data_IF_051903152286
#
_entry.id   IF_051903152286
#
_cell.length_a   1.000
_cell.length_b   1.000
_cell.length_c   1.000
_cell.angle_alpha   90.00
_cell.angle_beta   90.00
_cell.angle_gamma   90.00
#
_symmetry.space_group_name_H-M   'P 1'
#
loop_
_entity.id
_entity.type
_entity.pdbx_description
1 polymer ?
#
# COMPACT_ATOMS: atom_id res chain seq x y z
N UNK A 1 9.56 -15.51 -4.17
CA UNK A 1 8.84 -16.72 -4.19
C UNK A 1 7.36 -16.77 -4.54
N UNK A 2 6.90 -17.46 -5.65
CA UNK A 2 5.37 -17.27 -5.56
C UNK A 2 4.64 -17.87 -4.45
N UNK A 3 3.26 -17.18 -4.72
CA UNK A 3 2.47 -16.91 -3.45
C UNK A 3 1.55 -18.75 -3.00
N UNK A 4 1.59 -19.09 -1.65
CA UNK A 4 1.01 -20.28 -1.67
C UNK A 4 -0.31 -20.17 -2.55
N UNK A 5 -1.09 -21.07 -2.73
CA UNK A 5 -2.53 -21.04 -3.10
C UNK A 5 -3.32 -21.88 -1.82
N UNK A 6 -3.59 -20.91 -1.63
CA UNK A 6 -4.95 -21.33 -0.54
C UNK A 6 -6.34 -21.13 -0.52
N UNK A 7 -7.58 -21.39 -0.49
CA UNK A 7 -9.00 -21.14 -0.75
C UNK A 7 -9.09 -19.71 0.69
N UNK A 8 -9.34 -18.82 -0.05
CA UNK A 8 -9.99 -18.08 0.88
C UNK A 8 -9.06 -16.87 1.03
N UNK A 9 -8.20 -16.85 0.89
CA UNK A 9 -6.76 -16.29 0.73
C UNK A 9 -6.51 -14.70 -0.23
N UNK A 10 -6.44 -13.34 0.38
CA UNK A 10 -6.66 -12.17 -0.64
C UNK A 10 -5.50 -12.33 -1.39
N UNK A 11 -5.38 -11.82 -2.44
CA UNK A 11 -3.86 -12.10 -3.14
C UNK A 11 -4.26 -11.16 -4.12
N UNK A 12 -5.25 -10.60 -4.47
CA UNK A 12 -4.64 -9.19 -5.26
C UNK A 12 -6.02 -8.22 -5.11
N UNK A 13 -5.11 -7.21 -4.75
CA UNK A 13 -5.59 -5.91 -4.30
C UNK A 13 -5.46 -4.58 -5.66
N UNK A 14 -6.30 -3.70 -6.07
CA UNK A 14 -6.16 -2.49 -7.01
C UNK A 14 -5.84 -1.70 -6.46
N UNK A 15 -5.46 -0.61 -6.27
CA UNK A 15 -4.98 0.35 -5.98
C UNK A 15 -5.38 1.68 -6.52
N UNK A 16 -6.34 2.27 -6.44
CA UNK A 16 -6.92 4.16 -6.92
C UNK A 16 -5.30 4.84 -7.05
N UNK A 17 -5.36 5.80 -8.57
CA UNK A 17 -3.83 6.45 -8.21
C UNK A 17 -4.38 7.32 -9.23
N UNK A 18 -3.59 8.56 -9.32
CA UNK A 18 -3.73 9.55 -10.15
C UNK A 18 -2.27 9.67 -11.02
N UNK A 19 -1.38 8.91 -10.45
CA UNK A 19 0.35 8.70 -11.04
C UNK A 19 0.47 7.58 -10.68
N UNK A 20 0.79 6.44 -11.43
CA UNK A 20 1.04 4.70 -11.22
C UNK A 20 2.32 5.26 -10.82
N UNK A 21 3.15 5.72 -11.89
CA UNK A 21 4.65 5.74 -11.09
C UNK A 21 4.95 6.24 -10.14
N UNK A 22 4.30 7.28 -9.48
CA UNK A 22 4.77 7.62 -8.40
C UNK A 22 4.12 6.88 -7.07
N UNK A 23 2.77 6.61 -7.45
CA UNK A 23 2.37 5.59 -6.03
C UNK A 23 3.45 4.72 -6.45
N UNK A 24 4.06 3.82 -7.21
CA UNK A 24 5.00 2.78 -7.06
C UNK A 24 6.40 2.80 -6.40
N UNK A 25 6.52 4.22 -7.03
CA UNK A 25 7.76 4.53 -6.05
C UNK A 25 7.10 4.58 -4.67
N UNK A 26 6.79 5.37 -4.08
CA UNK A 26 6.33 5.93 -3.17
C UNK A 26 5.72 3.89 -1.94
N UNK A 27 5.18 3.47 -2.39
CA UNK A 27 5.09 2.20 -1.96
C UNK A 27 6.32 1.08 -1.77
N UNK A 28 6.91 1.41 -2.77
CA UNK A 28 8.15 0.64 -2.98
C UNK A 28 9.46 1.21 -1.80
N UNK A 29 9.54 2.72 -1.83
CA UNK A 29 10.53 3.35 -0.79
C UNK A 29 9.84 3.58 0.46
N UNK A 30 8.50 3.34 0.71
CA UNK A 30 7.84 3.04 1.96
C UNK A 30 8.10 1.80 2.98
N UNK A 31 7.49 0.81 2.34
CA UNK A 31 7.27 -0.46 2.65
C UNK A 31 8.15 -1.52 2.24
N UNK A 32 8.83 -1.25 0.85
CA UNK A 32 9.98 -2.38 0.79
C UNK A 32 9.29 -3.44 -0.38
N UNK A 33 8.23 -2.57 -1.12
CA UNK A 33 7.00 -3.22 -1.88
C UNK A 33 8.16 -4.05 -3.20
N UNK A 34 8.20 -4.91 -3.92
CA UNK A 34 8.41 -5.68 -5.19
C UNK A 34 7.94 -4.66 -6.20
N UNK A 35 8.15 -3.83 -7.15
CA UNK A 35 7.80 -3.14 -8.00
C UNK A 35 8.07 -3.85 -9.57
N UNK A 36 6.83 -4.31 -10.17
CA UNK A 36 7.56 -5.15 -11.68
C UNK A 36 6.54 -4.98 -12.66
N UNK A 37 7.35 -4.78 -13.58
CA UNK A 37 6.33 -4.76 -15.48
C UNK A 37 6.07 -6.07 -16.04
N UNK A 38 4.65 -5.95 -15.94
CA UNK A 38 3.69 -7.13 -16.71
C UNK A 38 4.32 -7.04 -18.38
N UNK A 39 4.01 -8.15 -19.08
CA UNK A 39 4.00 -8.47 -20.15
C UNK A 39 3.26 -7.45 -21.24
N UNK A 40 2.33 -6.78 -20.60
CA UNK A 40 0.99 -5.79 -20.56
C UNK A 40 1.47 -4.72 -21.26
N UNK A 41 3.03 -4.27 -20.26
CA UNK A 41 3.46 -2.59 -20.25
C UNK A 41 2.73 -2.26 -18.75
N UNK A 42 2.00 -3.20 -18.31
CA UNK A 42 1.53 -2.64 -16.90
C UNK A 42 2.25 -2.66 -15.63
N UNK A 43 2.06 -1.45 -14.42
CA UNK A 43 2.83 -1.97 -13.21
C UNK A 43 1.90 -2.49 -12.58
N UNK A 44 2.90 -3.55 -11.91
CA UNK A 44 2.09 -4.39 -10.65
C UNK A 44 3.19 -4.64 -9.26
N UNK A 45 2.80 -4.93 -8.43
CA UNK A 45 3.41 -5.09 -7.16
C UNK A 45 3.35 -6.41 -6.62
N UNK A 46 4.64 -6.86 -5.60
CA UNK A 46 4.33 -7.65 -4.76
C UNK A 46 4.23 -7.45 -3.84
N UNK A 47 3.99 -7.57 -2.17
CA UNK A 47 4.31 -7.34 -0.94
C UNK A 47 5.02 -7.95 -0.55
N UNK A 48 6.02 -7.04 0.22
CA UNK A 48 7.05 -7.79 0.95
C UNK A 48 7.31 -9.37 1.14
N UNK A 49 6.08 -9.94 1.50
CA UNK A 49 6.10 -11.44 1.75
C UNK A 49 6.09 -12.38 0.53
N UNK A 50 5.63 -11.86 -0.55
CA UNK A 50 5.52 -12.27 -2.00
C UNK A 50 3.86 -12.68 -1.93
N UNK A 51 3.31 -12.69 -1.12
CA UNK A 51 1.93 -13.34 -0.83
C UNK A 51 0.94 -12.37 -1.52
N UNK A 52 0.64 -11.53 -1.43
CA UNK A 52 -0.11 -10.35 -2.26
C UNK A 52 0.16 -9.79 -3.01
N UNK A 53 -0.40 -9.18 -4.25
CA UNK A 53 0.28 -8.99 -5.55
C UNK A 53 -0.75 -7.52 -5.70
N UNK A 54 -0.76 -6.96 -6.69
CA UNK A 54 -1.68 -6.07 -6.91
C UNK A 54 -1.12 -5.16 -8.32
N UNK A 55 -2.08 -4.02 -8.16
CA UNK A 55 -1.90 -3.27 -9.66
C UNK A 55 -2.05 -1.90 -8.88
N UNK A 56 -1.55 -0.61 -9.40
CA UNK A 56 -2.00 0.94 -9.38
C UNK A 56 -3.01 1.45 -10.70
N UNK A 57 -4.41 1.47 -10.56
CA UNK A 57 -5.14 1.42 -11.44
C UNK A 57 -5.55 2.76 -11.18
N UNK A 58 -5.87 3.48 -12.67
CA UNK A 58 -6.58 5.02 -13.09
C UNK A 58 -8.13 4.73 -13.03
N UNK A 59 -8.33 5.81 -13.35
CA UNK A 59 -10.26 6.07 -13.37
C UNK A 59 -11.08 5.63 -11.80
N UNK A 60 -10.54 5.13 -11.00
CA UNK A 60 -11.16 4.66 -10.07
C UNK A 60 -10.93 5.49 -8.85
N UNK A 61 -12.32 5.45 -7.79
CA UNK A 61 -12.70 6.26 -7.37
C UNK A 61 -11.45 5.87 -5.68
N UNK A 62 -10.82 6.46 -4.96
CA UNK A 62 -10.35 6.56 -3.69
C UNK A 62 -11.24 5.64 -2.86
N UNK A 63 -11.10 5.06 -2.08
CA UNK A 63 -11.85 4.42 -0.63
C UNK A 63 -12.46 5.52 0.14
N UNK A 64 -13.65 5.62 -0.04
CA UNK A 64 -14.42 6.71 1.32
C UNK A 64 -14.74 6.27 2.21
N UNK A 65 -15.54 6.98 3.17
CA UNK A 65 -16.32 6.70 4.48
C UNK A 65 -17.37 6.05 4.13
N UNK A 66 -17.90 4.68 4.14
CA UNK A 66 -17.38 3.79 5.16
C UNK A 66 -16.94 2.87 3.61
N UNK A 67 -15.35 2.68 4.15
CA UNK A 67 -14.92 2.12 2.95
C UNK A 67 -13.99 1.05 3.59
N UNK A 68 -13.11 0.00 2.68
CA UNK A 68 -12.53 -0.67 2.50
C UNK A 68 -11.21 -0.36 3.57
N UNK A 69 -10.15 -0.35 4.37
CA UNK A 69 -9.40 -0.05 4.80
C UNK A 69 -7.90 -0.68 4.95
N UNK A 70 -7.23 -1.20 4.40
CA UNK A 70 -5.75 -1.79 4.04
C UNK A 70 -4.84 -1.11 5.26
N UNK A 71 -4.18 -2.34 6.18
CA UNK A 71 -3.24 -2.38 6.60
C UNK A 71 -2.17 -2.86 6.66
N UNK A 72 -1.30 -2.42 6.72
CA UNK A 72 0.15 -3.12 6.62
C UNK A 72 1.33 -2.53 7.57
N UNK A 73 1.81 -4.27 7.82
CA UNK A 73 2.33 -4.61 9.12
C UNK A 73 3.96 -3.99 8.86
N UNK A 74 4.00 -3.43 10.00
CA UNK A 74 5.92 -2.70 10.14
C UNK A 74 6.17 -2.48 11.20
N UNK A 75 7.51 -2.75 11.42
CA UNK A 75 8.33 -2.73 12.55
C UNK A 75 8.35 -1.99 13.64
N UNK A 76 8.41 -0.35 12.75
CA UNK A 76 7.94 0.54 13.83
C UNK A 76 7.15 2.04 13.16
N UNK A 77 6.14 1.61 13.71
CA UNK A 77 4.71 2.82 13.30
C UNK A 77 5.75 4.40 13.27
N UNK A 78 6.58 4.39 13.77
CA UNK A 78 6.76 5.95 13.95
C UNK A 78 8.33 6.25 12.95
N UNK A 79 8.79 4.87 12.72
CA UNK A 79 9.84 5.96 11.56
C UNK A 79 9.22 4.98 10.02
N UNK A 80 8.06 4.43 10.06
CA UNK A 80 7.29 4.35 8.85
C UNK A 80 6.71 6.07 8.67
N UNK A 81 5.93 6.40 9.70
CA UNK A 81 5.76 8.23 9.16
C UNK A 81 6.43 9.05 8.96
N UNK A 82 7.65 8.74 9.59
CA UNK A 82 8.82 9.60 8.87
C UNK A 82 8.64 9.16 7.78
N UNK A 83 8.88 8.12 6.75
CA UNK A 83 9.45 7.52 5.31
C UNK A 83 7.80 8.21 5.02
N UNK A 84 6.60 7.95 5.06
CA UNK A 84 5.60 8.64 4.61
C UNK A 84 5.53 9.65 4.13
N UNK A 85 5.83 10.72 5.17
CA UNK A 85 6.00 12.29 4.85
C UNK A 85 7.53 12.34 4.09
N UNK A 86 8.14 11.81 4.10
CA UNK A 86 9.48 11.75 3.31
C UNK A 86 9.04 11.68 1.99
N UNK A 87 8.44 11.06 1.45
CA UNK A 87 7.78 10.22 0.18
C UNK A 87 6.83 11.07 -0.56
N UNK A 88 6.22 12.50 0.45
CA UNK A 88 5.16 12.85 -0.44
C UNK A 88 3.66 11.98 0.43
N UNK A 89 3.61 11.55 1.33
CA UNK A 89 2.58 11.07 1.68
C UNK A 89 2.05 12.02 3.03
N UNK A 90 0.91 11.94 3.53
CA UNK A 90 -0.08 12.91 4.34
C UNK A 90 -0.67 12.10 5.51
N UNK A 91 -0.12 12.01 6.92
CA UNK A 91 -0.15 11.40 8.13
C UNK A 91 -1.93 12.03 8.30
N UNK A 92 -2.98 11.64 8.13
CA UNK A 92 -4.52 11.63 8.07
C UNK A 92 -4.45 11.48 9.95
N UNK A 93 -4.34 10.30 10.58
CA UNK A 93 -4.21 9.94 11.86
C UNK A 93 -2.95 9.51 12.56
N UNK A 94 -2.76 10.16 13.73
CA UNK A 94 -1.52 9.97 14.04
C UNK A 94 -1.56 9.17 15.07
N UNK A 95 -0.45 8.13 15.70
CA UNK A 95 0.08 7.46 16.64
C UNK A 95 -1.13 7.73 17.58
N UNK A 96 -2.13 6.70 18.06
CA UNK A 96 -2.67 6.81 19.52
C UNK A 96 -3.94 7.66 18.96
N UNK A 97 -4.33 7.86 18.15
CA UNK A 97 -5.51 8.55 17.42
C UNK A 97 -6.72 7.30 17.15
N UNK A 98 -6.23 6.07 17.48
CA UNK A 98 -7.55 5.51 17.33
C UNK A 98 -6.96 3.96 17.90
N UNK A 99 -7.31 3.09 18.22
CA UNK A 99 -7.26 1.52 18.50
C UNK A 99 -7.23 0.62 17.62
N UNK A 100 -6.02 -0.21 17.61
CA UNK A 100 -5.05 -0.05 18.68
C UNK A 100 -4.47 1.03 18.45
N UNK A 101 -3.73 1.28 19.93
CA UNK A 101 -2.81 2.85 20.13
C UNK A 101 -1.67 2.56 18.76
N UNK A 102 -1.32 1.40 18.48
CA UNK A 102 0.19 1.29 18.10
C UNK A 102 -0.67 1.67 15.67
N UNK A 103 -1.64 2.13 15.64
CA UNK A 103 -1.99 2.11 14.08
C UNK A 103 -1.96 3.61 14.34
N UNK A 104 -1.38 3.80 12.88
CA UNK A 104 -1.88 5.80 12.09
C UNK A 104 -2.39 5.54 11.05
N UNK A 105 -2.86 6.14 10.51
CA UNK A 105 -3.38 6.26 8.92
C UNK A 105 -2.86 7.17 7.90
N UNK A 106 -2.88 6.94 6.80
CA UNK A 106 -2.11 8.19 5.81
C UNK A 106 -2.66 8.08 4.51
N UNK A 107 -2.47 9.81 3.53
CA UNK A 107 -2.76 9.07 2.18
C UNK A 107 -1.47 8.71 1.72
N UNK A 108 -1.45 8.33 0.53
CA UNK A 108 -0.62 8.11 -0.54
C UNK A 108 -0.64 9.06 -1.20
N UNK A 109 0.52 9.16 -1.97
CA UNK A 109 0.75 10.09 -3.36
C UNK A 109 0.48 9.86 -4.20
#
# INVERSE_FOLDING_TARGET
MPPSPTNGKICYIEIPTTHIARSAEFYKRVFGWNVRTRGNGSTAFDDTTGQVSGSWVLKRPPSQQPGLLMYVMVDSVAATIELITANGGEIVQPIGGDAPEITARFNSV
#
